data_IF_154031129102
#
_entry.id   IF_154031129102
#
_cell.length_a   1.000
_cell.length_b   1.000
_cell.length_c   1.000
_cell.angle_alpha   90.00
_cell.angle_beta   90.00
_cell.angle_gamma   90.00
#
_symmetry.space_group_name_H-M   'P 1'
#
loop_
_entity.id
_entity.type
_entity.pdbx_description
1 polymer ?
#
# COMPACT_ATOMS: atom_id res chain seq x y z
N UNK A 1 44.69 -2.45 -6.05
CA UNK A 1 44.09 -1.16 -5.20
C UNK A 1 42.59 -0.34 -6.29
N UNK A 2 41.30 -0.99 -5.74
CA UNK A 2 40.10 -0.39 -5.98
C UNK A 2 39.74 1.03 -5.05
N UNK A 3 40.12 2.28 -5.52
CA UNK A 3 39.44 3.40 -5.33
C UNK A 3 37.95 3.47 -5.16
N UNK A 4 37.01 3.29 -3.86
CA UNK A 4 35.80 3.77 -3.50
C UNK A 4 35.32 1.97 -3.76
N UNK A 5 35.99 1.17 -3.31
CA UNK A 5 35.02 -0.49 -3.57
C UNK A 5 34.66 -0.37 -1.70
N UNK A 6 33.87 -0.97 -2.07
CA UNK A 6 32.60 -1.39 -0.25
C UNK A 6 32.94 -2.80 0.32
N UNK A 7 33.59 -3.05 1.22
CA UNK A 7 33.69 -4.26 2.07
C UNK A 7 32.26 -4.54 2.64
N UNK A 8 31.15 -5.19 1.90
CA UNK A 8 29.96 -5.48 2.73
C UNK A 8 29.78 -6.59 3.29
N UNK A 9 29.52 -6.53 4.62
CA UNK A 9 29.33 -7.52 5.41
C UNK A 9 28.18 -8.80 4.88
N UNK A 10 28.92 -9.94 4.60
CA UNK A 10 27.81 -11.27 4.19
C UNK A 10 26.64 -11.37 4.94
N UNK A 11 25.22 -11.15 4.57
CA UNK A 11 23.91 -11.84 5.05
C UNK A 11 23.04 -10.89 4.23
N UNK A 12 21.73 -10.39 5.28
CA UNK A 12 20.61 -9.53 4.66
C UNK A 12 20.10 -8.98 5.57
N UNK A 13 19.70 -7.21 5.05
CA UNK A 13 18.80 -6.58 6.22
C UNK A 13 17.58 -7.06 6.12
N UNK A 14 16.95 -7.15 7.45
CA UNK A 14 15.95 -7.62 7.34
C UNK A 14 14.73 -5.91 7.24
N UNK A 15 13.95 -6.23 6.33
CA UNK A 15 13.45 -4.49 6.31
C UNK A 15 11.89 -4.22 7.05
N UNK A 16 11.21 -3.51 7.51
CA UNK A 16 10.43 -3.77 8.73
C UNK A 16 9.73 -4.45 9.53
N UNK A 17 10.95 -4.46 10.22
CA UNK A 17 10.85 -5.72 11.34
C UNK A 17 9.88 -5.31 12.27
N UNK A 18 9.18 -6.22 12.80
CA UNK A 18 8.25 -6.67 14.38
C UNK A 18 6.62 -5.59 13.28
N UNK A 19 6.58 -5.84 12.63
CA UNK A 19 5.56 -4.96 11.96
C UNK A 19 4.40 -6.09 11.40
N UNK A 20 3.01 -6.01 11.84
CA UNK A 20 2.12 -6.96 11.42
C UNK A 20 1.89 -6.97 9.97
N UNK A 21 1.89 -8.38 9.02
CA UNK A 21 2.42 -8.19 7.85
C UNK A 21 0.72 -8.69 7.33
N UNK A 22 0.06 -8.00 6.45
CA UNK A 22 -1.38 -8.69 5.54
C UNK A 22 -1.12 -8.34 4.48
N UNK A 23 -1.43 -9.90 4.22
CA UNK A 23 -1.15 -10.19 2.76
C UNK A 23 -2.66 -10.18 1.94
N UNK A 24 -2.78 -9.45 1.13
CA UNK A 24 -4.31 -9.52 0.03
C UNK A 24 -3.68 -9.69 -1.21
N UNK A 25 -4.69 -10.14 -2.48
CA UNK A 25 -5.02 -10.16 -3.64
C UNK A 25 -5.61 -8.80 -4.24
N UNK A 26 -4.58 -8.42 -5.06
CA UNK A 26 -5.09 -7.46 -6.07
C UNK A 26 -4.63 -7.34 -7.62
N UNK A 27 -6.31 -7.32 -7.64
CA UNK A 27 -6.43 -7.52 -8.85
C UNK A 27 -6.35 -5.75 -10.06
N UNK A 28 -5.75 -5.17 -11.28
CA UNK A 28 -5.56 -4.55 -12.01
C UNK A 28 -6.82 -4.17 -12.92
N UNK A 29 -7.84 -4.27 -12.77
CA UNK A 29 -9.05 -3.89 -13.76
C UNK A 29 -9.32 -3.01 -14.52
N UNK A 30 -7.95 -2.44 -14.99
CA UNK A 30 -8.25 -1.13 -15.74
C UNK A 30 -7.56 -1.61 -16.97
N UNK A 31 -7.04 -0.47 -18.31
CA UNK A 31 -6.76 -0.91 -19.13
C UNK A 31 -5.26 -0.49 -19.53
N UNK A 32 -4.67 0.27 -18.04
CA UNK A 32 -3.38 0.72 -18.23
C UNK A 32 -2.50 0.14 -17.09
N UNK A 33 -1.28 0.40 -17.11
CA UNK A 33 -0.49 -0.36 -16.01
C UNK A 33 -0.49 0.47 -15.25
N UNK A 34 -0.38 -0.09 -13.87
CA UNK A 34 -0.75 0.71 -12.74
C UNK A 34 0.74 0.23 -12.03
N UNK A 35 1.45 1.46 -11.20
CA UNK A 35 2.72 0.96 -10.59
C UNK A 35 2.55 1.78 -8.72
N UNK A 36 2.85 1.27 -8.07
CA UNK A 36 2.13 1.69 -6.98
C UNK A 36 3.48 1.88 -5.67
N UNK A 37 4.12 2.94 -5.39
CA UNK A 37 5.37 3.13 -4.78
C UNK A 37 5.25 2.59 -3.11
N UNK A 38 6.19 1.91 -2.46
CA UNK A 38 6.28 1.57 -0.83
C UNK A 38 5.85 2.09 0.07
N UNK A 39 5.99 3.46 -0.22
CA UNK A 39 5.23 4.37 1.30
C UNK A 39 3.64 4.84 0.80
N UNK A 40 2.90 4.54 -0.61
CA UNK A 40 1.57 4.94 -0.81
C UNK A 40 0.82 4.61 0.57
N UNK A 41 -0.28 5.42 0.16
CA UNK A 41 -0.96 5.03 1.30
C UNK A 41 -2.14 3.98 0.40
N UNK A 42 -1.91 2.51 0.67
CA UNK A 42 -2.56 1.43 -0.07
C UNK A 42 -4.07 0.99 -0.16
N UNK A 43 -4.58 2.04 0.83
CA UNK A 43 -5.94 1.82 0.64
C UNK A 43 -6.71 3.51 -0.76
N UNK A 44 -5.45 3.78 -0.69
CA UNK A 44 -5.66 4.88 -1.63
C UNK A 44 -5.31 4.99 -3.12
N UNK A 45 -5.05 3.79 -3.42
CA UNK A 45 -4.53 3.22 -4.65
C UNK A 45 -5.84 4.16 -6.20
N UNK A 46 -5.21 3.86 -7.23
CA UNK A 46 -5.88 4.18 -8.46
C UNK A 46 -7.41 2.94 -7.78
N UNK A 47 -8.14 4.08 -8.27
CA UNK A 47 -10.08 3.47 -8.44
C UNK A 47 -9.97 2.05 -9.19
N UNK A 48 -9.57 2.07 -10.27
CA UNK A 48 -9.69 0.65 -10.58
C UNK A 48 -8.74 -0.21 -10.19
N UNK A 49 -7.69 -0.39 -9.51
CA UNK A 49 -7.76 -1.44 -8.83
C UNK A 49 -8.49 -2.30 -7.72
N UNK A 50 -8.77 -3.35 -7.97
CA UNK A 50 -10.11 -4.32 -7.33
C UNK A 50 -9.03 -5.26 -6.10
N UNK A 51 -9.43 -4.91 -4.85
CA UNK A 51 -9.09 -5.74 -3.69
C UNK A 51 -9.86 -5.34 -2.44
N UNK A 52 -10.14 -5.90 -1.29
CA UNK A 52 -10.37 -5.43 0.04
C UNK A 52 -9.98 -4.12 0.59
N UNK A 53 -10.36 -2.95 0.23
CA UNK A 53 -10.05 -1.63 0.92
C UNK A 53 -10.09 -1.72 2.42
N UNK A 54 -10.77 -2.18 2.91
CA UNK A 54 -10.62 -2.65 4.42
C UNK A 54 -9.82 -2.37 4.99
N UNK A 55 -9.07 -3.83 4.31
CA UNK A 55 -7.48 -4.64 5.09
C UNK A 55 -6.43 -3.93 5.06
N UNK A 56 -6.63 -2.97 3.95
CA UNK A 56 -5.48 -2.03 3.50
C UNK A 56 -5.19 -0.70 4.38
N UNK A 57 -6.21 -0.11 4.78
CA UNK A 57 -6.54 1.16 5.61
C UNK A 57 -5.17 1.36 6.51
N UNK A 58 -4.37 2.44 6.48
CA UNK A 58 -3.64 2.62 7.19
C UNK A 58 -2.43 1.62 7.25
N UNK A 59 -2.28 1.22 5.48
CA UNK A 59 -1.01 0.38 5.87
C UNK A 59 -0.27 0.79 4.18
N UNK A 60 0.80 0.26 4.00
CA UNK A 60 1.64 0.55 2.74
C UNK A 60 1.97 -0.85 2.15
N UNK A 61 2.74 -1.01 1.27
CA UNK A 61 3.50 -2.01 0.83
C UNK A 61 4.97 -2.56 1.25
N UNK A 62 4.95 -3.73 1.86
CA UNK A 62 6.18 -4.54 2.29
C UNK A 62 6.91 -4.45 1.58
N UNK A 63 7.87 -3.60 0.98
CA UNK A 63 8.81 -3.62 -0.11
C UNK A 63 9.83 -2.76 0.42
N UNK A 64 11.19 -2.86 -0.21
CA UNK A 64 12.06 -2.08 0.28
C UNK A 64 11.77 -0.46 -0.72
N UNK A 65 12.39 0.97 0.71
CA UNK A 65 11.74 1.96 0.48
C UNK A 65 12.44 2.31 -1.02
N UNK A 66 11.47 2.99 -1.35
CA UNK A 66 12.02 3.98 -2.85
C UNK A 66 11.55 3.12 -3.70
N UNK A 67 11.36 1.52 -3.64
CA UNK A 67 10.94 0.96 -4.42
C UNK A 67 9.23 0.61 -4.98
N UNK A 68 8.70 -0.33 -6.35
CA UNK A 68 7.44 -0.16 -6.57
C UNK A 68 6.65 -1.49 -7.19
N UNK A 69 5.86 -2.07 -6.66
CA UNK A 69 5.07 -3.11 -7.08
C UNK A 69 4.54 -2.53 -8.92
N UNK A 70 4.35 -2.87 -9.89
CA UNK A 70 3.57 -2.93 -10.60
C UNK A 70 2.79 -4.10 -11.54
N UNK A 71 1.32 -3.69 -11.58
CA UNK A 71 0.72 -4.24 -11.87
C UNK A 71 -0.15 -4.16 -13.81
N UNK A 72 -0.13 -4.78 -14.61
CA UNK A 72 -0.53 -5.16 -15.90
C UNK A 72 -1.86 -4.80 -16.10
N UNK A 73 -2.77 -4.19 -16.93
CA UNK A 73 -3.93 -4.73 -17.29
C UNK A 73 -4.47 -5.94 -17.06
N UNK A 74 -5.23 -6.15 -16.49
CA UNK A 74 -6.13 -7.58 -16.13
C UNK A 74 -5.03 -8.40 -15.47
N UNK A 75 -3.82 -8.11 -14.30
CA UNK A 75 -3.17 -8.43 -13.75
C UNK A 75 -3.52 -8.71 -12.35
N UNK A 76 -3.54 -10.05 -11.84
CA UNK A 76 -4.22 -9.83 -10.24
C UNK A 76 -3.01 -10.63 -9.70
N UNK A 77 -2.23 -9.76 -8.83
CA UNK A 77 -1.07 -10.80 -7.37
C UNK A 77 -1.34 -10.21 -6.27
N UNK A 78 -0.62 -11.29 -5.20
CA UNK A 78 -0.76 -11.30 -3.50
C UNK A 78 -0.13 -10.10 -3.61
N UNK A 79 0.11 -9.49 -2.71
CA UNK A 79 0.50 -8.11 -2.28
C UNK A 79 0.77 -8.12 -0.83
N UNK A 80 2.19 -8.27 -0.25
CA UNK A 80 2.40 -7.82 1.20
C UNK A 80 2.34 -6.75 1.96
N UNK A 81 1.39 -5.66 2.69
CA UNK A 81 1.08 -5.06 3.45
C UNK A 81 1.43 -4.27 5.04
N UNK A 82 2.10 -3.58 5.33
CA UNK A 82 2.52 -3.63 6.68
C UNK A 82 1.51 -2.16 7.21
N UNK A 83 1.39 -1.56 8.15
CA UNK A 83 1.03 -0.64 9.03
C UNK A 83 1.88 0.62 8.75
N UNK A 84 1.09 1.94 8.26
CA UNK A 84 2.28 3.01 8.98
C UNK A 84 2.73 2.94 10.28
N UNK A 85 3.86 3.30 11.08
CA UNK A 85 4.30 3.69 11.98
C UNK A 85 4.53 5.53 12.27
N UNK A 86 4.88 6.02 13.59
CA UNK A 86 4.54 6.98 13.71
C UNK A 86 3.32 7.99 14.00
N UNK A 87 3.04 8.75 14.16
CA UNK A 87 1.41 9.25 14.21
C UNK A 87 0.20 8.95 13.35
N UNK A 88 0.73 7.92 12.53
CA UNK A 88 -0.67 7.03 11.94
C UNK A 88 -1.79 8.32 11.00
N UNK A 89 -1.13 8.92 11.05
CA UNK A 89 -2.03 10.12 10.35
C UNK A 89 -1.52 10.39 8.45
N UNK A 90 -2.45 10.16 7.51
CA UNK A 90 -1.97 10.51 6.50
C UNK A 90 -3.11 11.85 5.63
N UNK A 91 -2.15 11.86 5.11
CA UNK A 91 -2.77 13.27 4.84
C UNK A 91 -2.47 13.37 2.70
N UNK A 92 -3.30 14.19 2.37
CA UNK A 92 -2.91 14.35 0.52
C UNK A 92 -3.31 13.00 -0.38
N UNK A 93 -2.75 11.92 -1.21
CA UNK A 93 -3.53 10.75 -1.47
C UNK A 93 -4.01 11.25 -2.97
N UNK A 94 -5.65 10.13 -2.65
CA UNK A 94 -6.82 10.67 -3.32
C UNK A 94 -7.82 11.64 -2.36
N UNK A 95 -7.51 11.97 -0.94
CA UNK A 95 -8.00 12.70 -0.06
C UNK A 95 -9.10 12.23 0.74
N UNK A 96 -8.86 10.61 0.44
CA UNK A 96 -9.99 9.58 0.99
C UNK A 96 -9.76 9.76 2.75
N UNK A 97 -8.82 9.95 3.19
CA UNK A 97 -8.59 10.09 4.80
C UNK A 97 -8.13 11.04 5.20
N UNK A 98 -7.32 11.85 4.79
CA UNK A 98 -6.85 13.23 5.39
C UNK A 98 -7.19 13.53 7.23
N UNK A 99 -6.21 12.47 7.78
CA UNK A 99 -6.29 12.56 9.27
C UNK A 99 -6.19 10.92 9.59
N UNK A 100 -6.29 10.67 10.96
CA UNK A 100 -6.09 9.40 11.38
C UNK A 100 -6.66 8.14 10.70
N UNK A 101 -5.89 6.83 11.05
CA UNK A 101 -5.84 5.92 11.05
C UNK A 101 -6.12 4.37 11.75
N UNK A 102 -6.39 4.76 13.01
CA UNK A 102 -6.45 4.44 13.63
C UNK A 102 -7.85 4.03 14.42
N UNK A 103 -8.81 4.86 14.30
CA UNK A 103 -10.22 4.67 14.70
C UNK A 103 -10.85 4.15 14.02
N UNK A 104 -11.84 3.54 14.44
CA UNK A 104 -12.96 2.89 13.48
C UNK A 104 -13.52 3.50 12.61
N UNK A 105 -14.13 4.63 13.06
CA UNK A 105 -14.91 5.83 12.65
C UNK A 105 -13.74 6.98 11.24
N UNK A 106 -13.02 6.82 11.75
CA UNK A 106 -11.91 6.89 10.48
C UNK A 106 -12.24 6.28 9.50
N UNK A 107 -11.82 5.04 9.60
CA UNK A 107 -12.15 3.43 8.70
C UNK A 107 -13.56 3.78 7.98
N UNK A 108 -14.42 3.62 8.64
CA UNK A 108 -16.12 3.72 7.90
C UNK A 108 -16.21 5.19 7.35
N UNK A 109 -15.72 6.28 7.78
CA UNK A 109 -15.76 7.50 6.93
C UNK A 109 -14.90 7.21 5.67
N UNK A 110 -13.73 7.11 5.91
CA UNK A 110 -12.81 6.60 4.23
C UNK A 110 -13.27 5.40 3.60
N UNK A 111 -14.34 4.45 4.13
CA UNK A 111 -14.92 3.84 2.92
C UNK A 111 -15.99 4.64 2.84
N UNK A 112 -16.92 5.07 2.67
CA UNK A 112 -17.78 5.78 2.72
C UNK A 112 -17.91 6.64 1.39
N UNK A 113 -16.25 7.17 1.32
CA UNK A 113 -15.96 8.06 0.22
C UNK A 113 -15.39 7.00 -0.63
N UNK A 114 -14.60 5.75 -0.52
CA UNK A 114 -14.27 4.77 -1.46
C UNK A 114 -15.50 4.67 -2.33
N UNK A 115 -16.82 4.52 -1.50
CA UNK A 115 -18.07 3.72 -2.46
C UNK A 115 -18.31 5.18 -2.75
N UNK A 116 -18.48 6.51 -3.03
CA UNK A 116 -18.81 7.52 -3.13
C UNK A 116 -18.02 7.70 -4.82
N UNK A 117 -17.06 7.65 -4.30
CA UNK A 117 -15.67 8.45 -5.37
C UNK A 117 -15.63 7.33 -6.65
N UNK A 118 -16.32 5.95 -6.24
CA UNK A 118 -16.57 4.74 -7.12
C UNK A 118 -14.87 3.90 -7.20
N UNK A 119 -14.39 4.23 -6.20
CA UNK A 119 -13.18 3.19 -6.16
C UNK A 119 -13.58 1.55 -5.83
N UNK A 120 -13.22 0.78 -6.80
CA UNK A 120 -13.32 -0.41 -6.49
C UNK A 120 -12.23 -1.27 -5.13
N UNK A 121 -13.81 -1.94 -4.57
CA UNK A 121 -13.65 -2.56 -3.62
C UNK A 121 -14.27 -4.27 -3.82
N UNK A 122 -13.60 -5.11 -3.41
CA UNK A 122 -13.61 -6.27 -2.64
C UNK A 122 -14.37 -6.67 -1.45
N UNK A 123 -15.08 -6.85 -1.35
CA UNK A 123 -15.82 -7.93 -0.05
C UNK A 123 -15.61 -8.74 -0.18
N UNK A 124 -14.23 -9.64 0.09
CA UNK A 124 -14.49 -11.10 0.62
C UNK A 124 -15.51 -11.42 1.04
#
# INVERSE_FOLDING_TARGET
>A
MIPGEFFIADGHVICNEGREVTTITVTNTGDRPIQVGSHFHFFEVNKMMEFDRAKAFGKRLNIIASTAVRFEPGESKDVELVPYAGARRIYGHNDLVNGDTETEVAKENAMKKVKEQGFKNKVS
#
